data_IF_257825892446
#
_entry.id   IF_257825892446
#
_cell.length_a   1.000
_cell.length_b   1.000
_cell.length_c   1.000
_cell.angle_alpha   90.00
_cell.angle_beta   90.00
_cell.angle_gamma   90.00
#
_symmetry.space_group_name_H-M   'P 1'
#
loop_
_entity.id
_entity.type
_entity.pdbx_description
1 polymer ?
#
# COMPACT_ATOMS: atom_id res chain seq x y z
N UNK A 1 12.24 16.60 -1.07
CA UNK A 1 12.37 15.53 -0.21
C UNK A 1 10.83 15.10 -0.15
N UNK A 2 10.69 13.06 -0.11
CA UNK A 2 9.68 12.55 -0.18
C UNK A 2 8.69 12.68 1.49
N UNK A 3 7.37 13.01 1.14
CA UNK A 3 6.86 13.22 2.50
C UNK A 3 6.71 11.93 3.09
N UNK A 4 6.59 10.23 2.48
CA UNK A 4 6.63 9.40 3.51
C UNK A 4 7.77 9.44 4.46
N UNK A 5 9.40 10.32 3.84
CA UNK A 5 10.50 9.84 5.21
C UNK A 5 9.69 10.19 6.05
N UNK A 6 9.04 12.07 6.02
CA UNK A 6 8.58 12.17 7.17
C UNK A 6 7.71 11.60 7.97
N UNK A 7 6.53 10.60 7.12
CA UNK A 7 5.55 10.17 8.14
C UNK A 7 6.16 9.18 8.84
N UNK A 8 7.01 8.43 8.16
CA UNK A 8 7.81 7.20 9.05
C UNK A 8 8.45 7.90 9.79
N UNK A 9 9.14 9.02 9.92
CA UNK A 9 10.11 9.35 11.65
C UNK A 9 8.71 10.02 12.15
N UNK A 10 7.75 10.15 12.11
CA UNK A 10 6.77 11.04 13.04
C UNK A 10 5.64 10.05 13.61
N UNK A 11 5.61 9.01 12.61
CA UNK A 11 5.20 7.39 12.96
C UNK A 11 5.64 7.05 14.52
N UNK A 12 7.01 6.78 14.06
CA UNK A 12 8.19 5.87 15.17
C UNK A 12 7.68 6.67 16.30
N UNK A 13 8.03 8.14 16.00
CA UNK A 13 7.94 8.62 17.43
C UNK A 13 6.27 8.40 18.34
N UNK A 14 5.30 8.48 17.15
CA UNK A 14 3.74 8.57 17.94
C UNK A 14 3.65 7.38 18.79
N UNK A 15 4.12 6.24 18.04
CA UNK A 15 3.81 5.05 18.26
C UNK A 15 5.18 4.47 19.61
N UNK A 16 5.75 4.86 20.16
CA UNK A 16 6.48 4.99 21.20
C UNK A 16 6.22 4.94 22.14
N UNK A 17 5.99 3.67 22.60
CA UNK A 17 5.50 3.81 24.32
C UNK A 17 6.16 4.89 25.17
N UNK A 18 7.65 4.71 24.52
CA UNK A 18 8.29 5.91 25.61
C UNK A 18 8.01 7.61 25.63
N UNK A 19 7.01 7.92 24.58
CA UNK A 19 6.52 9.50 24.42
C UNK A 19 5.34 9.00 24.42
N UNK A 20 4.04 8.10 24.98
CA UNK A 20 3.16 8.21 25.05
C UNK A 20 2.66 9.22 26.25
N UNK A 21 1.93 10.16 26.19
CA UNK A 21 1.28 10.90 26.98
C UNK A 21 2.15 11.59 27.24
N UNK A 22 3.60 12.24 26.16
CA UNK A 22 4.02 13.47 26.96
C UNK A 22 3.95 14.56 25.64
N UNK A 23 3.80 15.79 25.69
CA UNK A 23 3.61 16.64 24.89
C UNK A 23 4.58 16.49 23.41
N UNK A 24 3.79 16.77 22.48
CA UNK A 24 4.53 16.33 20.88
C UNK A 24 5.36 17.71 20.61
N UNK A 25 6.65 17.40 20.66
CA UNK A 25 8.06 17.95 20.02
C UNK A 25 7.25 18.66 18.97
N UNK A 26 8.03 20.24 18.89
CA UNK A 26 8.27 21.10 17.88
C UNK A 26 8.52 20.89 16.48
N UNK A 27 9.32 19.51 16.48
CA UNK A 27 9.83 19.12 15.07
C UNK A 27 9.18 18.20 14.61
N UNK A 28 7.91 17.31 15.37
CA UNK A 28 7.26 16.26 15.44
C UNK A 28 5.63 17.08 14.60
N UNK A 29 5.27 18.08 14.83
CA UNK A 29 4.19 19.28 14.49
C UNK A 29 4.72 19.48 13.74
N UNK A 30 6.01 20.43 13.07
CA UNK A 30 6.64 20.80 12.24
C UNK A 30 6.32 19.22 10.72
N UNK A 31 6.90 18.28 11.08
CA UNK A 31 6.44 17.25 10.46
C UNK A 31 5.15 16.94 9.98
N UNK A 32 4.09 16.82 10.65
CA UNK A 32 2.90 16.74 10.60
C UNK A 32 2.19 17.88 9.52
N UNK A 33 2.64 19.47 9.55
CA UNK A 33 2.41 20.48 8.82
C UNK A 33 2.98 19.86 7.39
N UNK A 34 4.29 19.55 7.02
CA UNK A 34 4.99 19.61 6.04
C UNK A 34 4.02 18.05 5.19
N UNK A 35 3.82 17.01 5.79
CA UNK A 35 3.37 15.91 4.90
C UNK A 35 1.27 16.49 4.69
N UNK A 36 0.63 17.67 5.04
CA UNK A 36 -0.32 18.08 5.11
C UNK A 36 0.04 19.40 3.73
N UNK A 37 0.98 20.03 3.93
CA UNK A 37 1.28 20.57 2.96
C UNK A 37 2.08 19.92 1.41
N UNK A 38 1.76 19.03 1.55
CA UNK A 38 2.09 18.12 0.06
C UNK A 38 0.79 17.64 -0.36
N UNK A 39 -0.13 17.72 0.53
CA UNK A 39 -1.14 17.06 0.11
C UNK A 39 -1.51 18.16 -1.35
N UNK A 40 -2.02 17.44 -2.13
CA UNK A 40 -2.80 17.95 -3.71
C UNK A 40 -3.98 17.77 -3.14
N UNK A 41 -5.01 18.52 -4.78
CA UNK A 41 -6.04 18.62 -4.99
C UNK A 41 -7.16 17.26 -5.12
N UNK A 42 -6.54 16.78 -5.51
CA UNK A 42 -6.72 15.57 -5.93
C UNK A 42 -7.09 14.44 -4.57
N UNK A 43 -6.33 14.54 -3.66
CA UNK A 43 -6.28 14.29 -2.36
C UNK A 43 -4.91 13.38 -2.78
N UNK A 44 -3.71 13.10 -3.26
CA UNK A 44 -2.43 12.54 -3.10
C UNK A 44 -1.49 13.38 -2.01
N UNK A 45 -0.95 12.47 -1.59
CA UNK A 45 0.12 13.21 -0.56
C UNK A 45 2.01 12.98 -1.31
N UNK A 46 2.35 13.50 -2.18
CA UNK A 46 3.48 13.44 -2.50
C UNK A 46 4.42 14.77 -3.08
N UNK A 47 5.53 14.19 -3.62
CA UNK A 47 6.44 15.31 -4.11
C UNK A 47 6.75 14.77 -5.64
N UNK A 48 7.78 13.94 -5.32
CA UNK A 48 8.16 13.40 -6.14
C UNK A 48 7.95 11.95 -6.99
N UNK A 49 7.32 11.66 -7.64
CA UNK A 49 6.55 9.87 -7.63
C UNK A 49 5.77 9.33 -6.74
N UNK A 50 5.51 8.00 -7.22
CA UNK A 50 5.71 7.10 -5.66
C UNK A 50 3.94 7.28 -5.12
N UNK A 51 3.21 7.81 -6.00
CA UNK A 51 2.35 8.66 -5.58
C UNK A 51 1.16 8.07 -4.59
N UNK A 52 1.02 6.67 -4.62
CA UNK A 52 -0.19 5.95 -3.86
C UNK A 52 0.80 5.74 -2.44
N UNK A 53 2.27 4.87 -3.32
CA UNK A 53 2.97 4.48 -1.64
C UNK A 53 3.24 5.90 -0.56
N UNK A 54 3.32 7.49 -0.99
CA UNK A 54 3.60 8.55 -0.17
C UNK A 54 2.32 8.61 0.16
N UNK A 55 1.04 8.43 -0.26
CA UNK A 55 -0.18 8.98 0.16
C UNK A 55 -0.50 8.12 1.35
N UNK A 56 -0.27 6.48 1.21
CA UNK A 56 -0.62 5.54 2.04
C UNK A 56 0.26 5.76 3.41
N UNK A 57 1.29 5.40 3.12
CA UNK A 57 2.17 5.97 4.12
C UNK A 57 1.72 6.97 4.94
N UNK A 58 1.95 8.18 4.43
CA UNK A 58 1.49 9.62 4.96
C UNK A 58 0.35 9.57 5.68
N UNK A 59 -0.73 8.91 4.81
CA UNK A 59 -2.49 8.54 5.80
C UNK A 59 -1.84 7.95 6.93
N UNK A 60 -1.20 6.67 7.11
CA UNK A 60 -0.67 5.88 8.46
C UNK A 60 -0.26 7.00 9.84
N UNK A 61 0.44 7.80 9.22
CA UNK A 61 1.09 8.87 9.88
C UNK A 61 -0.32 9.98 10.44
N UNK A 62 -0.87 10.32 9.84
CA UNK A 62 -1.96 11.21 9.86
C UNK A 62 -2.97 10.57 11.22
N UNK A 63 -3.36 9.23 10.64
CA UNK A 63 -4.20 8.06 11.57
C UNK A 63 -3.31 8.27 12.63
N UNK A 64 -2.17 8.10 13.00
CA UNK A 64 -1.12 7.61 14.23
C UNK A 64 -1.22 9.03 15.44
N UNK A 65 -1.65 10.13 14.64
CA UNK A 65 -1.29 11.07 15.47
C UNK A 65 -3.53 11.20 15.97
N UNK A 66 -3.96 10.60 15.66
CA UNK A 66 -5.69 10.61 16.14
C UNK A 66 -6.09 11.68 16.39
N UNK A 67 -6.08 12.90 15.48
CA UNK A 67 -6.54 14.37 15.67
C UNK A 67 -7.48 14.49 14.46
N UNK A 68 -8.97 14.55 15.21
CA UNK A 68 -9.93 14.91 14.28
C UNK A 68 -9.50 16.46 13.30
N UNK A 69 -8.82 17.18 13.24
CA UNK A 69 -8.48 17.87 12.08
C UNK A 69 -7.61 17.65 10.94
N UNK A 70 -7.29 16.17 11.15
CA UNK A 70 -6.69 15.79 9.90
C UNK A 70 -7.64 14.53 9.45
N UNK A 71 -8.79 14.78 9.77
CA UNK A 71 -9.69 13.28 8.86
C UNK A 71 -10.30 13.78 7.63
N UNK A 72 -10.32 15.47 7.28
CA UNK A 72 -10.47 15.76 5.75
C UNK A 72 -9.20 15.08 4.81
N UNK A 73 -7.80 15.42 4.92
CA UNK A 73 -7.07 14.97 4.78
C UNK A 73 -6.74 13.92 4.38
N UNK A 74 -7.36 12.86 5.59
CA UNK A 74 -7.23 11.46 5.37
C UNK A 74 -8.16 10.99 4.14
N UNK A 75 -9.21 11.34 4.89
CA UNK A 75 -10.46 11.00 3.72
C UNK A 75 -10.51 11.29 2.40
N UNK A 76 -9.28 12.30 2.02
CA UNK A 76 -9.30 12.76 0.63
C UNK A 76 -8.32 11.95 -0.42
N UNK A 77 -7.17 11.69 0.93
CA UNK A 77 -6.36 10.49 0.84
C UNK A 77 -6.71 9.24 0.51
N UNK A 78 -7.49 8.67 1.02
CA UNK A 78 -8.19 7.48 1.02
C UNK A 78 -8.98 7.47 -0.54
N UNK A 79 -10.17 8.21 -0.81
CA UNK A 79 -10.33 8.35 -2.03
C UNK A 79 -9.69 8.48 -3.12
N UNK A 80 -8.18 9.22 -3.24
CA UNK A 80 -7.19 8.88 -3.88
C UNK A 80 -7.03 7.84 -4.34
N UNK A 81 -6.23 6.98 -3.15
CA UNK A 81 -5.93 5.62 -3.25
C UNK A 81 -7.35 4.60 -3.63
N UNK A 82 -7.96 4.85 -3.39
CA UNK A 82 -9.45 4.20 -3.96
C UNK A 82 -8.92 4.29 -5.61
N UNK A 83 -9.27 5.42 -5.97
CA UNK A 83 -8.92 5.63 -7.80
C UNK A 83 -7.82 4.71 -8.11
N UNK A 84 -7.13 4.43 -7.15
CA UNK A 84 -5.58 3.76 -8.20
C UNK A 84 -5.52 2.52 -8.29
N UNK A 85 -6.85 1.36 -7.80
CA UNK A 85 -7.27 0.53 -8.07
C UNK A 85 -7.42 0.14 -9.22
N UNK A 86 -6.29 -0.81 -9.66
CA UNK A 86 -6.97 -1.46 -11.26
C UNK A 86 -8.43 -2.43 -11.39
N UNK A 87 -8.94 -2.01 -12.18
CA UNK A 87 -10.34 -2.68 -12.69
C UNK A 87 -10.08 -3.10 -13.89
N UNK A 88 -9.43 -4.07 -14.30
CA UNK A 88 -9.52 -5.00 -15.58
C UNK A 88 -10.58 -5.91 -15.52
N UNK A 89 -10.09 -6.34 -16.33
CA UNK A 89 -10.75 -8.19 -16.76
C UNK A 89 -10.72 -9.17 -15.26
N UNK A 90 -11.67 -9.61 -14.64
CA UNK A 90 -11.03 -10.95 -13.68
C UNK A 90 -10.33 -11.76 -13.82
N UNK A 91 -9.89 -12.20 -15.02
CA UNK A 91 -8.74 -12.74 -15.57
C UNK A 91 -7.42 -11.96 -15.70
N UNK A 92 -7.32 -10.98 -15.28
CA UNK A 92 -6.40 -10.04 -15.51
C UNK A 92 -5.46 -10.28 -14.21
N UNK A 93 -4.53 -10.42 -14.08
CA UNK A 93 -3.60 -10.88 -13.17
C UNK A 93 -3.04 -9.87 -12.35
N UNK A 94 -3.47 -8.22 -12.87
CA UNK A 94 -3.00 -7.00 -12.04
C UNK A 94 -4.69 -6.23 -11.70
N UNK A 95 -5.88 -7.17 -11.84
CA UNK A 95 -7.38 -6.66 -11.61
C UNK A 95 -6.91 -6.66 -10.00
N UNK A 96 -7.38 -5.73 -9.45
CA UNK A 96 -7.95 -5.17 -8.04
C UNK A 96 -6.58 -4.90 -7.10
N UNK A 97 -5.47 -4.95 -7.74
CA UNK A 97 -4.16 -4.48 -7.33
C UNK A 97 -3.92 -2.88 -7.47
N UNK A 98 -2.88 -2.51 -6.40
CA UNK A 98 -2.53 -0.96 -6.88
C UNK A 98 -1.31 -0.91 -6.71
N UNK A 99 -0.66 0.13 -7.63
CA UNK A 99 0.43 0.10 -8.29
C UNK A 99 0.99 1.54 -7.42
N UNK A 100 2.50 1.98 -8.25
CA UNK A 100 3.05 3.66 -7.38
C UNK A 100 2.27 4.39 -7.71
N UNK A 101 0.94 4.75 -8.71
CA UNK A 101 0.42 5.78 -8.97
C UNK A 101 0.62 6.60 -9.80
N UNK A 102 2.11 6.02 -10.27
CA UNK A 102 2.31 7.09 -11.23
C UNK A 102 1.93 7.29 -12.39
N UNK A 103 2.07 7.66 -13.45
CA UNK A 103 1.08 7.64 -15.06
C UNK A 103 2.20 6.82 -16.01
N UNK A 104 2.41 5.73 -15.37
CA UNK A 104 2.80 4.59 -16.24
C UNK A 104 2.16 3.67 -16.90
N UNK A 105 2.10 3.94 -17.99
CA UNK A 105 1.00 3.27 -18.51
C UNK A 105 1.63 1.49 -19.27
N UNK A 106 1.37 0.09 -19.19
CA UNK A 106 0.22 -0.06 -18.20
C UNK A 106 0.34 0.34 -16.71
N UNK A 107 -1.20 0.47 -15.81
CA UNK A 107 -0.52 0.64 -14.58
C UNK A 107 -0.27 -0.83 -14.07
N UNK A 108 0.58 -0.96 -13.30
CA UNK A 108 1.34 -2.65 -12.91
C UNK A 108 1.14 -2.29 -12.10
N UNK A 109 0.39 -3.01 -11.04
CA UNK A 109 0.09 -3.15 -9.31
C UNK A 109 1.27 -4.21 -9.01
N UNK A 110 1.79 -3.79 -7.40
CA UNK A 110 2.64 -4.90 -7.01
C UNK A 110 1.75 -4.57 -5.57
N UNK A 111 2.55 -6.12 -4.59
CA UNK A 111 2.33 -6.07 -3.76
C UNK A 111 1.93 -5.30 -2.31
N UNK A 112 3.77 -4.78 -2.63
CA UNK A 112 4.14 -3.76 -1.45
C UNK A 112 2.94 -2.45 -1.47
N UNK A 113 2.78 -1.73 -2.56
CA UNK A 113 1.63 -0.56 -2.80
C UNK A 113 0.72 -0.88 -2.22
N UNK A 114 0.13 -2.05 -2.70
CA UNK A 114 -1.15 -2.61 -2.67
C UNK A 114 -1.17 -3.03 -0.53
N UNK A 115 -0.81 -3.85 -0.32
CA UNK A 115 -0.67 -4.03 0.83
C UNK A 115 -0.62 -2.62 1.77
N UNK A 116 0.67 -1.46 1.73
CA UNK A 116 0.01 -0.42 2.46
C UNK A 116 -0.75 0.46 2.00
N UNK A 117 -1.42 0.22 0.89
CA UNK A 117 -2.58 0.94 0.42
C UNK A 117 -3.41 0.42 1.12
N UNK A 118 -4.09 -1.14 1.54
CA UNK A 118 -5.47 -1.57 1.82
C UNK A 118 -4.87 -1.16 3.17
N UNK A 119 -3.88 -1.02 3.91
CA UNK A 119 -3.71 -0.77 5.35
C UNK A 119 -4.25 0.21 5.98
N UNK A 120 -3.52 1.46 4.85
CA UNK A 120 -4.16 3.07 4.92
C UNK A 120 -5.84 3.19 5.01
N UNK A 121 -6.50 2.53 3.73
CA UNK A 121 -8.05 2.45 3.43
C UNK A 121 -8.67 1.98 4.62
N UNK A 122 -8.33 0.53 5.20
CA UNK A 122 -8.94 -0.30 6.47
C UNK A 122 -8.67 0.55 7.58
N UNK A 123 -7.54 1.37 8.21
CA UNK A 123 -7.81 2.28 9.29
C UNK A 123 -8.67 3.33 9.09
N UNK A 124 -8.39 3.96 7.96
CA UNK A 124 -9.37 5.14 7.80
C UNK A 124 -11.11 4.67 7.66
N UNK A 125 -11.43 3.80 7.42
CA UNK A 125 -12.71 3.27 7.73
C UNK A 125 -13.69 4.05 8.88
N UNK A 126 -13.24 3.64 9.75
CA UNK A 126 -14.52 4.48 10.66
C UNK A 126 -14.63 6.29 10.43
N UNK A 127 -13.54 6.56 9.89
CA UNK A 127 -13.47 8.01 9.67
C UNK A 127 -14.83 7.89 8.12
N UNK A 128 -14.72 6.84 7.41
CA UNK A 128 -15.18 6.92 6.31
C UNK A 128 -16.54 6.76 6.10
N UNK A 129 -17.14 6.07 7.58
CA UNK A 129 -18.61 5.43 7.85
C UNK A 129 -19.15 6.22 8.96
N UNK A 130 -18.19 7.52 9.67
CA UNK A 130 -18.56 7.98 10.66
C UNK A 130 -19.59 9.43 10.37
N UNK A 131 -20.52 9.29 8.51
CA UNK A 131 -21.27 10.23 8.22
C UNK A 131 -21.07 11.74 8.51
N UNK A 132 -20.29 12.05 9.39
CA UNK A 132 -20.02 13.41 9.67
C UNK A 132 -19.33 13.94 8.36
N UNK A 133 -18.85 13.48 7.70
CA UNK A 133 -18.10 13.91 6.10
C UNK A 133 -18.51 13.37 4.66
N UNK A 134 -20.05 12.96 4.72
CA UNK A 134 -20.98 12.52 3.51
C UNK A 134 -20.46 11.08 3.04
N UNK A 135 -21.03 10.96 2.23
CA UNK A 135 -21.09 9.68 1.51
C UNK A 135 -19.24 9.31 0.82
N UNK A 136 -18.39 8.63 2.22
CA UNK A 136 -16.85 8.06 1.18
C UNK A 136 -17.15 6.60 0.01
N UNK A 137 -16.42 7.15 -0.57
CA UNK A 137 -16.13 5.44 -1.66
C UNK A 137 -15.68 4.60 -1.34
N UNK A 138 -15.56 3.25 -1.33
CA UNK A 138 -15.14 2.14 -0.91
C UNK A 138 -14.28 1.20 -1.85
N UNK A 139 -13.16 0.61 -1.46
CA UNK A 139 -12.71 -0.20 -2.28
C UNK A 139 -13.48 -1.47 -2.81
N UNK A 140 -13.05 -2.60 -4.20
CA UNK A 140 -13.51 -3.50 -4.36
C UNK A 140 -12.52 -4.47 -3.19
N UNK A 141 -12.96 -4.62 -2.42
CA UNK A 141 -12.15 -5.39 -1.32
C UNK A 141 -11.96 -7.07 -2.11
N UNK A 142 -12.94 -7.49 -2.53
CA UNK A 142 -12.97 -8.83 -3.24
C UNK A 142 -11.61 -9.19 -4.18
N UNK A 143 -11.82 -7.91 -5.41
CA UNK A 143 -10.51 -7.85 -6.15
C UNK A 143 -9.13 -7.74 -5.22
N UNK A 144 -9.51 -7.05 -4.69
CA UNK A 144 -7.90 -6.67 -3.93
C UNK A 144 -7.43 -8.01 -2.77
N UNK A 145 -8.04 -8.83 -2.51
CA UNK A 145 -8.35 -9.98 -2.05
C UNK A 145 -7.68 -10.92 -3.07
N UNK A 146 -8.58 -11.25 -4.09
CA UNK A 146 -8.24 -11.84 -5.11
C UNK A 146 -6.74 -11.49 -5.98
N UNK A 147 -5.76 -9.97 -5.74
CA UNK A 147 -4.76 -9.77 -6.41
C UNK A 147 -3.36 -10.48 -5.20
N UNK A 148 -4.09 -9.89 -4.23
CA UNK A 148 -3.04 -10.88 -2.85
C UNK A 148 -2.80 -12.09 -3.18
N UNK A 149 -3.88 -13.03 -3.27
CA UNK A 149 -3.98 -14.32 -3.29
C UNK A 149 -3.16 -14.89 -4.64
N UNK A 150 -3.25 -13.96 -6.05
CA UNK A 150 -2.52 -14.17 -6.96
C UNK A 150 -0.75 -14.05 -6.74
N UNK A 151 -1.07 -13.53 -5.70
CA UNK A 151 0.92 -13.23 -5.38
C UNK A 151 1.10 -14.07 -4.01
N UNK A 152 0.98 -15.33 -3.85
CA UNK A 152 1.05 -16.01 -2.92
C UNK A 152 1.10 -17.60 -3.23
N UNK A 153 2.46 -18.04 -2.99
CA UNK A 153 3.10 -19.07 -3.42
C UNK A 153 1.87 -20.31 -2.37
N UNK A 154 0.69 -20.65 -3.34
CA UNK A 154 -0.87 -20.94 -2.34
C UNK A 154 -1.51 -22.12 -3.51
N UNK A 155 -1.22 -23.03 -3.57
CA UNK A 155 -1.60 -23.97 -5.12
C UNK A 155 -3.39 -23.63 -4.46
N UNK A 156 -3.71 -24.00 -2.97
CA UNK A 156 -5.41 -23.49 -2.57
C UNK A 156 -6.24 -22.43 -3.27
N UNK A 157 -5.03 -21.63 -3.48
CA UNK A 157 -6.12 -19.88 -3.68
C UNK A 157 -5.69 -19.81 -4.87
N UNK A 158 -4.09 -19.42 -5.06
CA UNK A 158 -3.63 -19.09 -6.13
C UNK A 158 -3.73 -20.54 -7.58
N UNK A 159 -4.41 -20.19 -8.48
CA UNK A 159 -4.19 -20.97 -9.61
C UNK A 159 -3.19 -20.80 -11.12
N UNK A 160 -2.58 -19.91 -10.82
CA UNK A 160 -1.59 -19.10 -11.59
C UNK A 160 -0.47 -20.34 -12.02
N UNK A 161 -0.17 -20.35 -13.35
CA UNK A 161 1.21 -21.27 -13.57
C UNK A 161 2.43 -21.80 -13.23
N UNK A 162 2.75 -20.41 -12.56
CA UNK A 162 3.80 -20.81 -11.98
C UNK A 162 3.62 -20.79 -10.32
N UNK A 163 2.96 -21.29 -9.94
CA UNK A 163 2.48 -21.53 -8.50
C UNK A 163 3.21 -22.87 -8.39
N UNK A 164 4.27 -22.65 -7.33
CA UNK A 164 4.94 -24.42 -7.01
C UNK A 164 4.37 -24.98 -5.78
N UNK A 165 4.62 -26.43 -5.93
CA UNK A 165 4.29 -27.18 -4.93
C UNK A 165 5.12 -27.46 -3.69
N UNK A 166 6.30 -27.00 -4.12
CA UNK A 166 7.61 -27.12 -3.53
C UNK A 166 7.23 -26.71 -1.75
N UNK A 167 6.93 -27.27 -0.75
CA UNK A 167 6.68 -27.09 0.54
C UNK A 167 7.73 -25.86 1.13
N UNK A 168 9.02 -25.33 0.60
CA UNK A 168 9.84 -24.34 1.05
C UNK A 168 9.09 -23.46 0.39
N UNK A 169 8.64 -23.22 -0.62
CA UNK A 169 8.03 -22.16 -1.06
C UNK A 169 6.41 -21.77 -0.31
N UNK A 170 5.38 -22.79 0.28
CA UNK A 170 4.93 -22.52 0.01
C UNK A 170 4.60 -21.42 1.33
N UNK A 171 2.95 -20.75 0.84
CA UNK A 171 2.85 -19.41 1.89
C UNK A 171 3.21 -17.87 1.56
N UNK A 172 4.60 -18.27 1.44
CA UNK A 172 5.09 -17.30 0.60
C UNK A 172 4.89 -16.06 -0.43
N UNK A 173 5.28 -14.84 -0.80
CA UNK A 173 4.59 -14.23 -1.55
C UNK A 173 5.77 -13.77 -2.77
N UNK A 174 5.44 -13.28 -3.52
CA UNK A 174 5.92 -12.98 -4.71
C UNK A 174 5.49 -11.10 -4.74
N UNK A 175 6.86 -10.28 -5.68
CA UNK A 175 6.68 -9.26 -5.73
C UNK A 175 5.25 -8.80 -6.39
N UNK A 176 5.03 -9.23 -7.52
CA UNK A 176 3.44 -9.30 -8.46
C UNK A 176 3.49 -10.66 -9.19
N UNK A 177 2.37 -11.07 -9.55
CA UNK A 177 1.79 -12.37 -10.30
C UNK A 177 2.92 -12.38 -10.65
N UNK A 178 3.59 -13.70 -10.78
CA UNK A 178 4.64 -14.07 -11.97
C UNK A 178 6.05 -13.43 -11.64
N UNK A 179 5.95 -12.07 -10.69
CA UNK A 179 7.78 -11.67 -10.65
C UNK A 179 7.99 -11.78 -9.06
N UNK A 180 9.77 -12.12 -8.82
CA UNK A 180 9.75 -12.01 -7.92
C UNK A 180 11.38 -11.39 -8.31
N UNK A 181 12.15 -10.99 -7.18
CA UNK A 181 13.79 -10.52 -7.50
C UNK A 181 14.55 -11.80 -6.28
N UNK A 182 13.55 -12.57 -5.67
CA UNK A 182 14.35 -13.81 -4.88
C UNK A 182 14.55 -14.79 -5.85
N UNK A 183 15.66 -14.45 -6.42
CA UNK A 183 16.51 -15.54 -7.35
C UNK A 183 17.80 -15.69 -7.01
N UNK A 184 18.01 -16.81 -7.52
CA UNK A 184 19.46 -17.18 -7.26
C UNK A 184 20.45 -16.82 -7.61
N UNK A 185 21.29 -15.70 -7.49
CA UNK A 185 21.89 -14.98 -8.31
C UNK A 185 23.14 -15.44 -9.82
N UNK A 186 23.04 -16.79 -9.48
CA UNK A 186 23.21 -17.65 -10.78
C UNK A 186 22.69 -17.69 -12.16
N UNK A 187 21.08 -17.21 -12.19
CA UNK A 187 20.75 -17.18 -13.27
C UNK A 187 20.54 -15.63 -13.77
N UNK A 188 21.52 -14.99 -14.14
CA UNK A 188 21.59 -13.89 -14.94
C UNK A 188 20.58 -14.09 -15.99
N UNK A 189 20.19 -14.88 -16.41
CA UNK A 189 19.07 -14.84 -17.56
C UNK A 189 17.74 -14.82 -16.66
N UNK A 190 16.92 -13.79 -17.13
CA UNK A 190 15.69 -13.91 -17.10
C UNK A 190 14.80 -14.66 -18.10
N UNK A 191 15.50 -15.98 -17.30
CA UNK A 191 14.78 -17.49 -18.13
C UNK A 191 13.54 -17.27 -17.60
N UNK A 192 12.54 -16.91 -18.66
CA UNK A 192 11.11 -17.34 -18.50
C UNK A 192 10.62 -18.97 -18.39
N UNK A 193 11.09 -19.91 -18.35
CA UNK A 193 10.89 -21.34 -17.70
C UNK A 193 10.90 -21.83 -16.03
N UNK A 194 11.86 -21.04 -15.58
CA UNK A 194 11.51 -21.10 -14.29
C UNK A 194 10.51 -20.51 -13.14
N UNK A 195 9.49 -20.97 -12.46
CA UNK A 195 8.49 -20.18 -11.49
C UNK A 195 9.32 -19.44 -10.66
N UNK A 196 8.61 -18.18 -10.30
CA UNK A 196 9.22 -17.27 -9.08
C UNK A 196 9.48 -17.72 -7.98
N UNK A 197 10.07 -17.86 -7.47
CA UNK A 197 10.80 -18.01 -6.07
C UNK A 197 9.68 -16.79 -5.49
N UNK A 198 9.48 -17.37 -4.35
CA UNK A 198 8.67 -16.39 -2.65
C UNK A 198 9.77 -16.00 -2.64
N UNK A 199 9.24 -14.61 -2.30
CA UNK A 199 10.22 -14.13 -0.48
C UNK A 199 9.71 -14.98 0.25
N UNK A 200 11.03 -15.67 1.22
CA UNK A 200 10.93 -16.34 2.11
C UNK A 200 9.69 -16.48 2.84
N UNK A 201 8.95 -17.45 3.45
CA UNK A 201 7.84 -16.88 4.41
C UNK A 201 8.89 -16.74 5.67
N UNK A 202 8.24 -15.08 6.08
CA UNK A 202 8.63 -15.00 7.60
C UNK A 202 7.97 -15.89 8.66
#
# INVERSE_FOLDING_TARGET
SYPALTALAVTAYMRDPANQGKPVPEYIRKGYDFILKSQKEDGSIFNRGMSSYNTAVCMMALLAANKEEYAPAILKGRAYLIKQQNHFAPDNPYNGGIGYGDKQAPPIADLSNTSLALEAIYYSQKLAKDGKYGEQPDLDWNAATEFINRCQQNPAVNKEPWVSNDKSQLGGFVYRPGVSSARDKKSAAFDKAEPPKAYGSM
#
